data_IF_331593164180
#
_entry.id   IF_331593164180
#
_cell.length_a   1.000
_cell.length_b   1.000
_cell.length_c   1.000
_cell.angle_alpha   90.00
_cell.angle_beta   90.00
_cell.angle_gamma   90.00
#
_symmetry.space_group_name_H-M   'P 1'
#
loop_
_entity.id
_entity.type
_entity.pdbx_description
1 polymer ?
#
# COMPACT_ATOMS: atom_id res chain seq x y z
N UNK A 1 -29.64 2.67 12.66
CA UNK A 1 -28.75 1.25 12.25
C UNK A 1 -29.42 0.94 11.45
N UNK A 2 -28.57 0.26 10.11
CA UNK A 2 -29.35 -0.56 9.40
C UNK A 2 -30.28 -2.35 9.83
N UNK A 3 -31.73 -2.00 9.27
CA UNK A 3 -31.63 -2.94 10.01
C UNK A 3 -31.01 -4.52 8.80
N UNK A 4 -31.28 -5.91 9.22
CA UNK A 4 -30.58 -6.84 8.54
C UNK A 4 -31.16 -7.31 6.93
N UNK A 5 -32.65 -6.56 6.74
CA UNK A 5 -32.86 -6.22 5.22
C UNK A 5 -32.03 -5.53 4.40
N UNK A 6 -31.92 -4.43 5.04
CA UNK A 6 -31.05 -3.00 4.46
C UNK A 6 -29.84 -3.73 4.32
N UNK A 7 -28.86 -4.38 5.12
CA UNK A 7 -27.73 -4.97 5.05
C UNK A 7 -27.49 -5.78 4.09
N UNK A 8 -28.49 -6.81 3.97
CA UNK A 8 -28.22 -7.75 3.14
C UNK A 8 -28.59 -6.75 0.96
N UNK A 9 -29.99 -5.97 1.59
CA UNK A 9 -29.55 -5.42 -0.27
C UNK A 9 -28.37 -4.84 -0.01
N UNK A 10 -27.86 -3.93 1.25
CA UNK A 10 -26.73 -3.24 0.42
C UNK A 10 -25.59 -3.89 -0.22
N UNK A 11 -25.24 -5.28 0.17
CA UNK A 11 -24.27 -6.42 0.02
C UNK A 11 -25.06 -6.86 -1.81
N UNK A 12 -25.74 -7.31 -2.22
CA UNK A 12 -26.44 -7.59 -3.34
C UNK A 12 -26.42 -5.95 -4.03
N UNK A 13 -26.40 -4.66 -3.90
CA UNK A 13 -26.22 -3.77 -4.58
C UNK A 13 -24.83 -3.26 -4.55
N UNK A 14 -23.76 -3.83 -4.11
CA UNK A 14 -22.25 -3.62 -3.49
C UNK A 14 -22.27 -5.11 -4.62
N UNK A 15 -22.44 -5.85 -5.12
CA UNK A 15 -21.71 -7.14 -6.11
C UNK A 15 -22.29 -6.93 -7.39
N UNK A 16 -23.74 -5.89 -7.32
CA UNK A 16 -23.94 -5.64 -8.67
C UNK A 16 -23.33 -4.72 -9.07
N UNK A 17 -22.87 -3.50 -7.95
CA UNK A 17 -22.31 -2.08 -8.82
C UNK A 17 -20.59 -2.51 -9.14
N UNK A 18 -20.24 -3.66 -8.56
CA UNK A 18 -18.96 -3.74 -8.26
C UNK A 18 -18.59 -4.70 -9.11
N UNK A 19 -19.22 -5.38 -9.21
CA UNK A 19 -18.81 -7.23 -9.93
C UNK A 19 -18.96 -6.94 -11.29
N UNK A 20 -17.95 -8.45 -11.55
CA UNK A 20 -17.62 -8.59 -13.12
C UNK A 20 -18.56 -8.41 -13.97
N UNK A 21 -19.94 -8.41 -14.34
CA UNK A 21 -21.05 -8.24 -14.92
C UNK A 21 -21.84 -7.20 -14.63
N UNK A 22 -21.31 -6.15 -13.93
CA UNK A 22 -22.47 -5.39 -12.79
C UNK A 22 -22.90 -3.98 -13.72
N UNK A 23 -23.87 -4.46 -14.09
CA UNK A 23 -24.57 -2.70 -14.83
C UNK A 23 -25.80 -2.43 -14.12
N UNK A 24 -25.49 -1.65 -13.14
CA UNK A 24 -26.73 -1.30 -11.89
C UNK A 24 -27.37 -0.15 -12.66
N UNK A 25 -28.80 -0.07 -12.45
CA UNK A 25 -29.72 1.23 -12.92
C UNK A 25 -29.20 2.10 -12.12
N UNK A 26 -29.89 3.40 -12.96
CA UNK A 26 -29.69 4.53 -11.93
C UNK A 26 -30.35 4.57 -10.75
N UNK A 27 -31.50 4.08 -10.21
CA UNK A 27 -32.07 3.71 -9.52
C UNK A 27 -31.63 3.06 -8.21
N UNK A 28 -31.26 2.06 -8.56
CA UNK A 28 -30.49 0.74 -7.57
C UNK A 28 -28.74 1.79 -7.18
N UNK A 29 -27.91 2.57 -7.91
CA UNK A 29 -27.01 3.29 -7.64
C UNK A 29 -27.77 4.22 -6.59
N UNK A 30 -29.11 5.25 -6.80
CA UNK A 30 -29.79 6.27 -5.55
C UNK A 30 -29.84 5.19 -4.69
N UNK A 31 -30.49 3.84 -4.78
CA UNK A 31 -30.59 3.35 -3.40
C UNK A 31 -29.53 2.89 -3.00
N UNK A 32 -28.57 2.50 -3.47
CA UNK A 32 -27.19 2.52 -2.71
C UNK A 32 -26.67 3.19 -1.90
N UNK A 33 -26.13 4.44 -2.40
CA UNK A 33 -26.08 5.53 -1.86
C UNK A 33 -26.88 6.10 -0.67
N UNK A 34 -27.88 5.87 -0.44
CA UNK A 34 -29.14 6.11 0.53
C UNK A 34 -28.46 5.16 1.57
N UNK A 35 -28.35 3.98 1.42
CA UNK A 35 -27.95 2.92 2.16
C UNK A 35 -26.79 3.37 3.01
N UNK A 36 -25.95 3.37 1.85
CA UNK A 36 -24.73 3.78 2.45
C UNK A 36 -24.42 5.11 3.12
N UNK A 37 -25.16 5.99 2.91
CA UNK A 37 -24.70 7.48 3.66
C UNK A 37 -25.71 7.10 4.97
N UNK A 38 -26.95 6.35 4.99
CA UNK A 38 -27.39 5.87 6.74
C UNK A 38 -26.06 4.77 7.36
N UNK A 39 -25.63 3.81 6.83
CA UNK A 39 -24.65 3.33 7.54
C UNK A 39 -23.20 4.31 7.74
N UNK A 40 -22.67 4.83 7.05
CA UNK A 40 -21.90 6.01 7.51
C UNK A 40 -22.72 6.73 8.74
N UNK A 41 -23.87 7.39 8.80
CA UNK A 41 -24.04 8.38 9.95
C UNK A 41 -24.14 7.68 11.07
N UNK A 42 -24.37 6.28 11.13
CA UNK A 42 -24.49 5.82 12.32
C UNK A 42 -23.21 5.48 13.41
N UNK A 43 -21.83 4.95 12.19
CA UNK A 43 -20.59 5.02 12.51
C UNK A 43 -20.26 6.63 13.52
N UNK A 44 -20.31 7.66 12.87
CA UNK A 44 -19.86 8.71 13.62
C UNK A 44 -21.12 9.10 14.69
N UNK A 45 -21.91 9.04 14.79
CA UNK A 45 -22.83 8.70 15.54
C UNK A 45 -22.32 7.81 17.27
N UNK A 46 -22.00 6.78 16.62
CA UNK A 46 -21.25 6.07 17.21
C UNK A 46 -19.72 6.71 18.24
N UNK A 47 -19.15 7.01 17.43
CA UNK A 47 -17.60 7.77 17.90
C UNK A 47 -17.64 8.52 18.90
N UNK A 48 -18.71 10.01 18.63
CA UNK A 48 -19.18 10.86 19.17
C UNK A 48 -19.98 10.30 20.94
N UNK A 49 -20.17 8.69 20.80
CA UNK A 49 -20.56 8.12 22.25
C UNK A 49 -19.83 7.46 23.19
N UNK A 50 -18.52 7.57 22.39
CA UNK A 50 -17.22 6.78 23.24
C UNK A 50 -16.33 7.64 23.80
N UNK A 51 -16.28 9.17 24.12
CA UNK A 51 -15.57 10.26 24.48
C UNK A 51 -16.45 10.29 25.64
N UNK A 52 -16.43 9.30 26.79
CA UNK A 52 -16.34 10.01 28.61
C UNK A 52 -15.57 10.60 28.90
N UNK A 53 -15.62 11.53 29.26
CA UNK A 53 -14.38 12.32 29.79
C UNK A 53 -13.45 11.72 31.20
N UNK A 54 -12.60 11.32 30.63
CA UNK A 54 -11.78 10.61 31.46
C UNK A 54 -11.13 11.37 33.01
N UNK A 55 -11.89 11.48 34.18
CA UNK A 55 -12.03 12.31 34.94
C UNK A 55 -10.42 12.62 35.69
N UNK A 56 -9.78 13.80 35.61
CA UNK A 56 -8.27 13.41 36.17
C UNK A 56 -8.41 13.53 38.05
N UNK A 57 -7.78 12.57 38.62
CA UNK A 57 -7.62 11.80 40.02
C UNK A 57 -6.85 13.59 40.36
N UNK A 58 -7.75 13.86 41.33
CA UNK A 58 -6.78 14.92 42.27
C UNK A 58 -6.21 14.58 43.78
N UNK A 59 -4.78 14.68 44.49
CA UNK A 59 -4.23 14.24 45.61
C UNK A 59 -5.02 14.60 47.02
N UNK A 60 -4.80 13.40 47.61
CA UNK A 60 -5.52 13.63 48.68
C UNK A 60 -4.84 14.92 49.73
N UNK A 61 -5.74 15.90 50.49
CA UNK A 61 -5.42 16.48 51.76
C UNK A 61 -6.43 16.56 52.65
N UNK A 62 -5.77 15.18 53.73
CA UNK A 62 -6.81 15.20 55.40
C UNK A 62 -7.03 16.54 55.38
N UNK A 63 -8.13 16.74 56.58
CA UNK A 63 -8.23 17.75 57.79
C UNK A 63 -9.69 17.24 58.03
N UNK A 64 -9.06 17.09 59.41
CA UNK A 64 -10.42 17.05 60.58
C UNK A 64 -10.85 18.40 60.93
N UNK A 65 -12.37 18.72 61.17
CA UNK A 65 -12.61 19.73 61.52
C UNK A 65 -12.56 20.83 63.08
N UNK A 66 -12.35 21.70 63.05
CA UNK A 66 -12.30 22.64 64.39
C UNK A 66 -12.72 23.82 63.97
N UNK A 67 -14.31 24.06 64.75
CA UNK A 67 -15.15 25.10 64.49
C UNK A 67 -14.58 26.32 64.91
N UNK A 68 -14.74 27.53 64.54
CA UNK A 68 -15.62 28.90 64.56
C UNK A 68 -15.43 30.07 64.31
N UNK A 69 -16.22 31.06 64.24
CA UNK A 69 -16.22 32.49 63.99
C UNK A 69 -15.68 32.94 62.82
N UNK A 70 -17.29 33.43 61.97
CA UNK A 70 -17.22 34.80 61.29
C UNK A 70 -16.50 36.01 61.70
N UNK A 71 -15.72 36.68 62.00
CA UNK A 71 -16.51 38.22 61.42
C UNK A 71 -16.30 38.72 59.96
N UNK A 72 -17.51 39.45 59.93
CA UNK A 72 -17.78 40.37 58.68
C UNK A 72 -16.85 41.39 58.80
N UNK A 73 -15.92 41.56 57.33
CA UNK A 73 -15.37 42.62 57.02
C UNK A 73 -15.44 42.81 55.26
N UNK A 74 -15.86 44.10 55.27
CA UNK A 74 -16.16 44.60 54.19
C UNK A 74 -15.51 44.87 52.74
N UNK A 75 -14.38 44.44 52.90
CA UNK A 75 -13.04 44.42 52.16
C UNK A 75 -13.04 43.25 50.92
N UNK A 76 -14.35 42.18 51.09
CA UNK A 76 -14.13 40.96 49.78
C UNK A 76 -14.92 42.09 48.48
N UNK A 77 -15.10 42.72 48.20
CA UNK A 77 -15.52 43.25 46.87
C UNK A 77 -14.51 43.64 46.37
N UNK A 78 -13.49 44.07 46.67
CA UNK A 78 -12.11 44.24 45.75
C UNK A 78 -11.78 43.14 45.22
N UNK A 79 -11.71 41.52 45.97
CA UNK A 79 -10.67 40.53 45.66
C UNK A 79 -11.77 39.96 44.37
N UNK A 80 -13.45 39.89 44.94
CA UNK A 80 -13.94 39.65 43.33
C UNK A 80 -14.05 40.05 42.13
N UNK A 81 -13.59 41.78 42.23
CA UNK A 81 -13.34 41.75 40.93
C UNK A 81 -12.13 42.15 40.34
N UNK A 82 -10.94 41.74 41.19
CA UNK A 82 -9.64 40.75 41.05
C UNK A 82 -9.70 39.70 39.84
N UNK A 83 -11.01 38.89 40.81
CA UNK A 83 -10.47 37.74 40.45
C UNK A 83 -11.37 37.69 38.68
N UNK A 84 -12.76 38.28 38.96
CA UNK A 84 -13.50 38.41 37.75
C UNK A 84 -12.52 39.68 36.66
N UNK A 85 -11.48 40.49 36.63
CA UNK A 85 -10.15 40.70 35.61
C UNK A 85 -9.42 39.72 35.15
N UNK A 86 -9.29 38.95 35.99
CA UNK A 86 -7.94 38.23 35.57
C UNK A 86 -8.85 37.24 34.92
N UNK A 87 -10.23 36.68 34.98
CA UNK A 87 -10.33 35.47 34.63
C UNK A 87 -11.32 36.37 33.10
N UNK A 88 -11.56 37.38 33.09
CA UNK A 88 -11.84 38.09 31.72
C UNK A 88 -10.85 38.28 30.99
N UNK A 89 -9.49 38.79 31.23
CA UNK A 89 -8.19 38.52 31.00
C UNK A 89 -8.01 37.04 29.87
N UNK A 90 -8.18 36.28 30.80
CA UNK A 90 -7.89 34.99 30.40
C UNK A 90 -8.54 34.32 29.70
N UNK A 91 -10.11 34.48 29.90
CA UNK A 91 -10.86 34.33 28.17
C UNK A 91 -10.68 34.90 27.53
N UNK A 92 -9.95 36.31 27.11
CA UNK A 92 -9.86 37.10 26.25
C UNK A 92 -8.37 36.83 25.72
N UNK A 93 -7.19 36.32 26.25
CA UNK A 93 -5.90 35.84 26.21
C UNK A 93 -6.26 34.64 25.77
N UNK A 94 -6.88 33.69 25.92
CA UNK A 94 -7.61 32.25 25.59
C UNK A 94 -8.33 32.29 24.47
N UNK A 95 -8.98 33.14 24.38
CA UNK A 95 -9.81 33.73 23.06
C UNK A 95 -8.89 34.06 21.86
N UNK A 96 -8.02 35.10 21.93
CA UNK A 96 -6.93 35.37 20.96
C UNK A 96 -5.92 34.09 20.73
N UNK A 97 -6.20 33.53 21.57
CA UNK A 97 -4.74 31.98 21.61
C UNK A 97 -5.18 31.33 20.34
N UNK A 98 -6.69 30.97 20.92
CA UNK A 98 -7.29 29.61 20.26
C UNK A 98 -8.10 30.02 19.11
N UNK A 99 -8.49 30.99 19.05
CA UNK A 99 -9.10 31.70 17.29
C UNK A 99 -8.27 32.07 16.46
N UNK A 100 -7.00 31.79 17.11
CA UNK A 100 -5.56 31.47 15.96
C UNK A 100 -4.98 30.34 15.09
N UNK A 101 -6.15 29.13 15.65
CA UNK A 101 -5.84 27.48 14.48
C UNK A 101 -6.90 27.35 13.62
N UNK A 102 -7.19 28.41 13.12
CA UNK A 102 -7.89 27.93 11.70
C UNK A 102 -7.76 29.60 10.88
N UNK A 103 -6.19 29.42 10.89
CA UNK A 103 -6.16 30.58 10.08
C UNK A 103 -6.04 29.59 8.18
N UNK A 104 -7.47 30.15 7.23
CA UNK A 104 -7.70 29.90 6.04
C UNK A 104 -6.70 30.04 5.55
N UNK A 105 -5.75 29.35 4.87
CA UNK A 105 -4.57 29.88 3.84
C UNK A 105 -5.16 31.15 2.87
N UNK A 106 -5.01 31.92 3.08
CA UNK A 106 -4.84 32.75 1.89
C UNK A 106 -4.42 32.75 0.53
N UNK A 107 -5.78 32.55 -0.33
CA UNK A 107 -5.61 31.74 -1.70
C UNK A 107 -5.61 32.65 -2.30
N UNK A 108 -5.17 32.71 -3.82
CA UNK A 108 -5.13 33.39 -4.80
C UNK A 108 -6.60 33.51 -5.58
N UNK A 109 -6.31 34.17 -6.31
CA UNK A 109 -7.78 34.59 -6.61
C UNK A 109 -7.84 32.83 -8.04
N UNK A 110 -7.25 32.74 -8.67
CA UNK A 110 -6.44 31.36 -9.42
C UNK A 110 -6.99 30.30 -8.59
N UNK A 111 -6.77 30.24 -7.41
CA UNK A 111 -6.40 29.24 -6.27
C UNK A 111 -8.15 28.90 -5.98
N UNK A 112 -8.48 30.18 -5.17
CA UNK A 112 -10.03 29.95 -4.90
C UNK A 112 -11.06 29.83 -6.21
N UNK A 113 -10.68 30.38 -8.12
CA UNK A 113 -10.85 29.41 -9.22
C UNK A 113 -11.03 28.00 -8.81
N UNK A 114 -9.62 26.95 -8.67
CA UNK A 114 -9.69 26.04 -8.54
C UNK A 114 -10.72 25.60 -8.17
N UNK A 115 -10.71 25.91 -6.32
CA UNK A 115 -11.31 25.18 -5.46
C UNK A 115 -12.78 25.75 -5.49
N UNK A 116 -13.39 26.72 -6.31
CA UNK A 116 -14.69 26.83 -7.02
C UNK A 116 -14.84 25.55 -8.21
N UNK A 117 -14.32 25.63 -8.73
CA UNK A 117 -14.37 24.55 -10.01
C UNK A 117 -14.50 23.14 -9.79
N UNK A 118 -13.74 22.71 -8.31
CA UNK A 118 -13.88 21.59 -7.92
C UNK A 118 -15.19 21.04 -7.07
N UNK A 119 -15.44 22.28 -6.58
CA UNK A 119 -17.08 22.24 -5.48
C UNK A 119 -17.90 22.23 -6.78
N UNK A 120 -18.12 22.71 -7.94
CA UNK A 120 -19.43 22.73 -8.66
C UNK A 120 -18.99 21.34 -9.01
N UNK A 121 -18.39 20.35 -8.82
CA UNK A 121 -18.33 18.90 -9.35
C UNK A 121 -19.46 18.03 -8.34
N UNK A 122 -19.87 17.66 -8.94
CA UNK A 122 -21.12 16.80 -7.99
C UNK A 122 -20.77 15.64 -6.94
N UNK A 123 -19.42 15.80 -7.22
CA UNK A 123 -18.59 14.27 -6.24
C UNK A 123 -18.12 14.88 -5.07
N UNK A 124 -18.68 16.35 -4.72
CA UNK A 124 -18.16 16.06 -3.22
C UNK A 124 -18.86 17.56 -2.58
N UNK A 125 -19.05 17.47 -1.27
CA UNK A 125 -20.06 17.88 -0.42
C UNK A 125 -19.93 19.70 -0.25
N UNK A 126 -20.73 20.36 -0.44
CA UNK A 126 -20.51 22.14 -0.22
C UNK A 126 -19.64 21.99 1.23
N UNK A 127 -18.78 23.02 0.85
CA UNK A 127 -17.47 23.14 2.18
C UNK A 127 -16.63 21.65 2.43
N UNK A 128 -16.21 21.11 2.19
CA UNK A 128 -15.49 20.03 2.47
C UNK A 128 -14.24 20.28 1.58
N UNK A 129 -13.83 21.22 0.96
CA UNK A 129 -12.47 21.54 0.78
C UNK A 129 -12.24 22.79 1.61
N UNK A 130 -11.02 22.60 2.19
CA UNK A 130 -10.11 23.45 2.69
C UNK A 130 -8.38 23.43 2.61
N UNK A 131 -8.15 24.44 2.54
CA UNK A 131 -6.82 24.62 2.18
C UNK A 131 -5.90 24.74 3.22
N UNK A 132 -4.95 23.75 3.61
CA UNK A 132 -4.26 23.46 4.56
C UNK A 132 -3.03 24.08 4.02
N UNK A 133 -2.49 24.06 3.28
CA UNK A 133 -0.97 24.89 2.67
C UNK A 133 -0.60 25.54 2.06
N UNK A 134 -0.18 26.59 1.50
CA UNK A 134 0.77 27.17 0.07
C UNK A 134 1.96 27.21 0.34
N UNK A 135 2.40 26.29 -1.04
CA UNK A 135 4.11 26.73 -1.33
C UNK A 135 4.23 26.77 -2.65
N UNK A 136 5.30 27.64 -2.82
CA UNK A 136 5.34 28.16 -4.13
C UNK A 136 6.77 26.86 -4.96
N UNK A 137 6.63 25.96 -4.07
CA UNK A 137 7.47 24.90 -4.64
C UNK A 137 6.66 23.62 -4.34
N UNK A 138 5.33 23.33 -5.33
CA UNK A 138 4.66 22.36 -5.59
C UNK A 138 5.65 21.25 -6.02
N UNK A 139 6.19 20.30 -5.13
CA UNK A 139 7.03 19.37 -5.67
C UNK A 139 5.97 18.03 -6.12
N UNK A 140 5.76 17.67 -7.16
CA UNK A 140 4.66 17.32 -7.85
C UNK A 140 4.51 15.43 -6.78
N UNK A 141 3.55 15.34 -5.82
CA UNK A 141 3.44 14.26 -5.14
C UNK A 141 2.51 13.46 -5.60
N UNK A 142 3.14 12.14 -5.26
CA UNK A 142 2.93 11.15 -6.07
C UNK A 142 2.12 9.75 -5.04
N UNK A 143 0.63 9.32 -5.11
CA UNK A 143 0.35 8.55 -4.05
C UNK A 143 0.02 7.24 -4.75
N UNK A 144 0.54 6.41 -3.91
CA UNK A 144 -0.46 5.11 -4.18
C UNK A 144 -1.09 4.63 -3.26
N UNK A 145 -2.39 4.16 -3.90
CA UNK A 145 -3.64 3.85 -3.02
C UNK A 145 -3.87 2.75 -3.44
N UNK A 146 -4.44 1.44 -2.60
CA UNK A 146 -4.83 0.08 -2.28
C UNK A 146 -5.85 0.53 -1.28
N UNK A 147 -7.02 -0.63 -1.92
CA UNK A 147 -8.66 -1.04 -1.11
C UNK A 147 -9.50 -2.05 -1.75
N UNK A 148 -9.30 -2.64 -1.00
CA UNK A 148 -10.44 -3.65 -1.15
C UNK A 148 -11.90 -4.03 -0.63
N UNK A 149 -12.52 -2.60 -0.67
CA UNK A 149 -13.92 -2.31 -0.99
C UNK A 149 -14.37 -1.89 0.36
N UNK A 150 -13.91 -2.86 1.59
CA UNK A 150 -14.08 -2.39 3.66
C UNK A 150 -12.93 -1.54 3.75
N UNK A 151 -11.74 -1.91 3.66
CA UNK A 151 -10.64 -0.70 3.77
C UNK A 151 -9.47 -0.13 2.92
N UNK A 152 -8.89 0.93 2.98
CA UNK A 152 -8.18 1.86 1.99
C UNK A 152 -6.91 1.86 2.98
N UNK A 153 -5.51 1.95 2.22
CA UNK A 153 -4.68 2.32 2.72
C UNK A 153 -3.94 3.25 1.67
N UNK A 154 -3.31 4.19 1.94
CA UNK A 154 -2.86 5.19 1.19
C UNK A 154 -1.14 6.22 1.62
N UNK A 155 -0.13 5.99 0.79
CA UNK A 155 1.06 6.49 0.53
C UNK A 155 1.62 7.14 -0.04
N UNK A 156 1.77 8.56 0.12
CA UNK A 156 2.34 9.77 -0.42
C UNK A 156 3.34 9.89 -0.51
N UNK A 157 4.47 10.00 -1.54
CA UNK A 157 5.47 10.70 -1.17
C UNK A 157 5.92 11.61 -2.54
N UNK A 158 6.94 12.88 -2.57
CA UNK A 158 7.33 13.54 -3.52
C UNK A 158 8.12 12.47 -4.67
N UNK A 159 7.93 13.17 -5.99
CA UNK A 159 8.26 12.31 -6.64
C UNK A 159 9.45 12.08 -6.93
N UNK A 160 10.47 12.79 -6.35
CA UNK A 160 12.33 12.73 -6.60
C UNK A 160 12.04 11.12 -5.62
N UNK A 161 11.17 11.25 -4.11
CA UNK A 161 11.38 10.26 -3.47
C UNK A 161 11.06 8.87 -3.85
N UNK A 162 9.99 9.05 -5.15
CA UNK A 162 9.39 7.98 -5.53
C UNK A 162 10.38 7.48 -6.37
N UNK A 163 10.94 7.94 -7.28
CA UNK A 163 12.00 7.89 -8.07
C UNK A 163 13.57 7.05 -7.50
N UNK A 164 13.65 7.54 -6.55
CA UNK A 164 15.00 6.70 -5.55
C UNK A 164 14.43 5.95 -4.90
N UNK A 165 13.37 5.67 -4.26
CA UNK A 165 13.16 4.22 -3.43
C UNK A 165 11.72 3.55 -3.91
N UNK A 166 10.50 4.53 -4.82
CA UNK A 166 9.45 3.70 -4.78
C UNK A 166 8.70 3.97 -3.84
N UNK A 167 7.25 3.85 -4.21
CA UNK A 167 6.34 3.56 -2.86
C UNK A 167 5.85 2.05 -2.82
N UNK A 168 5.66 1.83 -1.32
CA UNK A 168 5.47 0.08 -1.26
C UNK A 168 4.18 0.64 -0.09
N UNK A 169 3.14 -0.37 -0.47
CA UNK A 169 2.15 0.11 0.38
C UNK A 169 1.37 -1.48 1.05
N UNK A 170 1.20 -1.72 2.25
CA UNK A 170 0.48 -3.38 2.73
C UNK A 170 -1.07 -2.68 2.95
N UNK A 171 -1.71 -3.94 2.52
CA UNK A 171 -3.45 -4.01 2.89
C UNK A 171 -3.28 -5.38 3.22
N UNK A 172 -4.27 -5.42 4.36
CA UNK A 172 -4.60 -7.02 5.25
C UNK A 172 -5.91 -6.97 5.15
N UNK A 173 -6.45 -7.83 4.73
CA UNK A 173 -7.62 -8.81 4.94
C UNK A 173 -8.02 -9.32 5.59
N UNK A 174 -8.91 -9.96 6.49
CA UNK A 174 -9.14 -11.43 6.91
C UNK A 174 -9.55 -12.38 5.70
N UNK A 175 -9.07 -13.60 5.82
CA UNK A 175 -10.54 -14.42 5.16
C UNK A 175 -10.93 -15.08 5.81
N UNK A 176 -12.28 -15.76 5.14
CA UNK A 176 -13.11 -17.08 5.34
C UNK A 176 -12.36 -18.21 6.85
N UNK A 177 -11.09 -18.44 6.54
CA UNK A 177 -10.79 -19.31 7.33
C UNK A 177 -10.31 -18.84 8.87
N UNK A 178 -10.29 -19.26 10.01
CA UNK A 178 -10.20 -18.70 11.07
C UNK A 178 -8.76 -18.93 11.40
N UNK A 179 -8.07 -17.35 11.40
CA UNK A 179 -7.06 -16.91 12.01
C UNK A 179 -6.08 -16.53 10.45
N UNK A 180 -6.52 -16.94 9.35
CA UNK A 180 -5.86 -17.11 8.01
C UNK A 180 -6.51 -15.35 7.80
N UNK A 181 -5.03 -14.32 6.73
CA UNK A 181 -5.19 -13.23 6.47
C UNK A 181 -4.70 -13.23 5.06
N UNK A 182 -5.28 -12.74 4.32
CA UNK A 182 -4.38 -12.52 2.90
C UNK A 182 -3.57 -11.02 3.68
N UNK A 183 -2.15 -10.78 3.20
CA UNK A 183 -1.43 -9.54 3.05
C UNK A 183 -1.58 -9.21 1.27
N UNK A 184 -2.13 -8.04 1.09
CA UNK A 184 -1.39 -7.56 -0.47
C UNK A 184 -0.69 -6.82 -0.63
N UNK A 185 0.37 -6.80 -0.73
CA UNK A 185 1.59 -5.06 -0.92
C UNK A 185 1.34 -5.34 -2.48
N UNK A 186 1.80 -3.29 -2.53
CA UNK A 186 1.37 -2.60 -3.35
C UNK A 186 3.20 -2.32 -3.90
N UNK A 187 3.17 -1.98 -5.16
CA UNK A 187 4.59 -1.39 -4.75
C UNK A 187 4.48 -0.45 -6.20
N UNK A 188 5.25 0.90 -6.23
CA UNK A 188 4.76 1.87 -7.23
C UNK A 188 6.40 2.04 -8.04
N UNK A 189 6.84 2.35 -8.82
CA UNK A 189 8.00 2.48 -9.36
C UNK A 189 8.15 3.04 -10.60
N UNK A 190 8.98 4.49 -10.82
CA UNK A 190 8.49 4.85 -12.16
C UNK A 190 10.06 3.96 -13.54
N UNK A 191 9.82 4.03 -14.33
CA UNK A 191 10.31 3.22 -15.58
C UNK A 191 11.42 4.45 -15.79
N UNK A 192 12.17 3.83 -16.66
CA UNK A 192 13.45 4.49 -17.49
C UNK A 192 12.76 5.77 -17.79
N UNK A 193 11.42 5.21 -18.72
CA UNK A 193 10.99 6.76 -19.28
C UNK A 193 9.96 8.02 -18.51
N UNK A 194 10.38 7.27 -16.95
CA UNK A 194 9.60 8.44 -16.44
C UNK A 194 8.24 7.79 -15.78
N UNK A 195 7.65 6.79 -16.75
CA UNK A 195 5.84 6.57 -16.32
C UNK A 195 6.35 5.66 -15.24
N UNK A 196 4.24 5.74 -14.59
CA UNK A 196 4.58 4.76 -13.10
C UNK A 196 4.29 3.70 -13.37
N UNK A 197 4.88 2.64 -13.04
CA UNK A 197 4.57 0.96 -13.16
C UNK A 197 4.50 0.49 -11.70
N UNK A 198 3.08 0.71 -11.71
CA UNK A 198 2.87 -0.11 -10.18
C UNK A 198 2.37 -1.74 -10.17
N UNK A 199 2.82 -2.71 -9.25
CA UNK A 199 2.63 -3.99 -9.21
C UNK A 199 1.76 -4.27 -7.38
N UNK A 200 0.91 -5.37 -7.75
CA UNK A 200 0.79 -5.56 -6.84
C UNK A 200 0.95 -7.49 -6.46
N UNK A 201 0.82 -7.91 -5.24
CA UNK A 201 1.48 -9.14 -4.73
C UNK A 201 0.50 -9.34 -3.55
N UNK A 202 -0.25 -10.56 -3.84
CA UNK A 202 -1.01 -10.97 -2.44
C UNK A 202 -0.24 -12.29 -1.67
N UNK A 203 -0.38 -12.87 -0.39
CA UNK A 203 -0.34 -13.82 -0.15
C UNK A 203 -0.65 -13.96 1.35
N UNK A 204 -0.94 -15.53 2.00
CA UNK A 204 -1.63 -15.63 2.95
C UNK A 204 -0.88 -16.25 3.87
N UNK A 205 -0.88 -15.60 5.12
CA UNK A 205 -0.66 -15.72 6.01
C UNK A 205 -1.35 -16.64 7.27
N UNK A 206 -0.52 -17.14 8.21
CA UNK A 206 -1.16 -17.94 9.45
C UNK A 206 -0.54 -17.74 10.79
N UNK A 207 -1.37 -17.60 12.11
CA UNK A 207 -1.21 -17.09 13.20
C UNK A 207 0.02 -17.56 13.43
N UNK A 208 0.59 -19.25 12.81
CA UNK A 208 1.60 -20.43 13.50
C UNK A 208 2.81 -19.37 12.29
N UNK A 209 2.75 -18.66 11.84
CA UNK A 209 4.14 -18.07 10.88
C UNK A 209 3.93 -18.45 9.63
N UNK A 210 3.04 -19.64 9.49
CA UNK A 210 3.64 -20.56 8.17
C UNK A 210 2.76 -19.65 6.58
N UNK A 211 3.45 -19.39 5.88
CA UNK A 211 2.69 -19.09 4.44
C UNK A 211 1.69 -20.22 3.75
N UNK A 212 0.76 -20.21 3.62
CA UNK A 212 -0.42 -20.96 3.17
C UNK A 212 -0.59 -20.13 1.31
N UNK A 213 0.21 -21.88 0.82
CA UNK A 213 -0.10 -21.43 -0.86
C UNK A 213 -1.52 -21.58 -1.31
N UNK A 214 -1.58 -21.25 -2.43
CA UNK A 214 -2.95 -22.14 -3.12
C UNK A 214 -2.63 -23.65 -3.58
N UNK A 215 -3.92 -24.35 -3.59
CA UNK A 215 -3.94 -25.58 -3.99
C UNK A 215 -2.67 -26.59 -4.96
N UNK A 216 -2.80 -25.38 -6.14
CA UNK A 216 -1.74 -25.86 -7.32
C UNK A 216 -0.17 -25.54 -6.76
N UNK A 217 -0.14 -24.61 -5.78
CA UNK A 217 1.39 -24.49 -5.82
C UNK A 217 1.50 -25.27 -4.54
N UNK A 218 0.90 -25.59 -3.29
CA UNK A 218 0.93 -26.19 -2.51
C UNK A 218 1.67 -27.59 -2.52
N UNK A 219 1.27 -28.42 -3.88
CA UNK A 219 2.48 -29.74 -4.36
C UNK A 219 3.76 -29.47 -4.31
N UNK A 220 3.83 -28.26 -5.13
CA UNK A 220 5.43 -28.05 -5.47
C UNK A 220 5.89 -27.42 -4.41
N UNK A 221 5.58 -26.70 -2.99
CA UNK A 221 5.94 -26.43 -1.78
C UNK A 221 6.50 -27.67 -1.36
N UNK A 222 5.35 -28.61 -0.94
CA UNK A 222 5.84 -30.02 -0.26
C UNK A 222 7.45 -30.88 -0.95
N UNK A 223 6.61 -30.66 -2.39
CA UNK A 223 8.45 -31.47 -3.04
C UNK A 223 9.37 -30.59 -2.96
N UNK A 224 9.41 -28.74 -3.13
CA UNK A 224 10.72 -28.32 -2.42
C UNK A 224 11.26 -28.62 -1.01
N UNK A 225 10.40 -28.93 -0.21
CA UNK A 225 10.30 -28.82 1.67
C UNK A 225 11.20 -30.51 1.33
N UNK A 226 10.29 -31.84 0.94
CA UNK A 226 10.90 -33.18 0.46
C UNK A 226 12.40 -33.20 0.21
N UNK A 227 12.75 -32.43 -0.96
CA UNK A 227 13.96 -31.87 -1.46
C UNK A 227 15.39 -31.10 -0.38
N UNK A 228 14.81 -31.02 0.51
CA UNK A 228 15.74 -30.25 1.75
C UNK A 228 15.99 -28.96 1.66
N UNK A 229 14.99 -28.64 1.07
CA UNK A 229 14.51 -26.79 1.40
C UNK A 229 14.06 -26.27 2.88
N UNK A 230 14.39 -25.58 3.54
CA UNK A 230 14.00 -24.98 4.69
C UNK A 230 12.47 -24.53 4.80
N UNK A 231 11.74 -25.07 5.23
CA UNK A 231 10.46 -24.58 5.12
C UNK A 231 9.78 -23.23 5.27
N UNK A 232 10.44 -22.38 6.21
CA UNK A 232 10.13 -21.26 6.41
C UNK A 232 11.12 -20.24 5.74
N UNK A 233 11.69 -20.66 5.11
CA UNK A 233 12.36 -19.56 4.06
C UNK A 233 11.89 -19.88 2.79
N UNK A 234 10.90 -21.14 2.34
CA UNK A 234 10.41 -21.03 0.96
C UNK A 234 9.15 -19.96 0.63
N UNK A 235 9.56 -19.04 0.04
CA UNK A 235 8.13 -18.14 -0.60
C UNK A 235 8.68 -17.91 -1.59
N UNK A 236 6.95 -17.54 -2.79
CA UNK A 236 6.73 -17.38 -4.06
C UNK A 236 6.94 -15.88 -4.25
N UNK A 237 7.99 -15.02 -4.60
CA UNK A 237 8.70 -13.89 -5.17
C UNK A 237 7.85 -13.68 -6.48
N UNK A 238 7.28 -14.15 -7.27
CA UNK A 238 6.45 -13.99 -8.27
C UNK A 238 6.27 -15.40 -9.66
N UNK A 239 5.61 -15.04 -10.65
CA UNK A 239 5.29 -16.19 -11.17
C UNK A 239 5.72 -15.72 -12.56
N UNK A 240 6.29 -16.60 -13.46
CA UNK A 240 6.85 -16.38 -14.69
C UNK A 240 5.60 -17.45 -15.87
N UNK A 241 4.82 -16.94 -16.56
CA UNK A 241 3.96 -17.86 -17.32
C UNK A 241 2.69 -17.80 -16.02
N UNK A 242 2.41 -19.40 -15.99
CA UNK A 242 1.81 -19.87 -14.52
C UNK A 242 2.32 -20.33 -13.87
N UNK A 243 3.90 -20.46 -13.89
CA UNK A 243 4.47 -20.93 -13.12
C UNK A 243 5.54 -20.44 -11.86
N UNK A 244 5.14 -20.63 -10.28
CA UNK A 244 5.97 -19.89 -9.53
C UNK A 244 7.26 -19.65 -9.51
N UNK A 245 7.63 -18.46 -9.36
CA UNK A 245 9.21 -18.13 -8.97
C UNK A 245 9.56 -18.41 -7.69
N UNK A 246 10.09 -19.14 -7.17
CA UNK A 246 10.10 -19.40 -5.71
C UNK A 246 11.95 -18.98 -5.19
N UNK A 247 11.60 -18.39 -3.92
CA UNK A 247 13.06 -18.13 -3.17
C UNK A 247 13.22 -18.89 -1.84
N UNK A 248 13.95 -19.91 -1.28
CA UNK A 248 14.62 -20.38 -0.34
C UNK A 248 15.51 -20.84 0.04
N UNK A 249 16.21 -21.18 0.96
CA UNK A 249 17.08 -21.32 1.80
C UNK A 249 17.32 -23.01 1.69
N UNK A 250 18.50 -23.60 1.83
CA UNK A 250 18.73 -25.35 1.95
C UNK A 250 18.55 -25.24 3.14
N UNK A 251 18.54 -26.11 4.02
CA UNK A 251 18.91 -26.96 5.02
C UNK A 251 20.32 -27.41 5.36
N UNK A 252 20.80 -28.04 4.28
CA UNK A 252 22.18 -28.55 4.69
C UNK A 252 23.42 -27.39 3.86
N UNK A 253 22.82 -26.29 3.12
CA UNK A 253 23.41 -25.35 2.55
C UNK A 253 23.77 -24.10 3.55
N UNK A 254 24.07 -23.96 4.26
CA UNK A 254 23.88 -23.02 5.62
C UNK A 254 24.00 -21.19 4.70
N UNK A 255 23.77 -20.19 4.49
CA UNK A 255 23.75 -18.96 3.92
C UNK A 255 23.68 -18.98 2.65
N UNK A 256 23.09 -19.75 2.05
CA UNK A 256 22.92 -19.69 0.23
C UNK A 256 21.22 -19.86 0.28
N UNK A 257 21.13 -18.52 -1.05
CA UNK A 257 19.43 -18.50 -1.42
C UNK A 257 19.50 -19.22 -2.70
N UNK A 258 18.66 -19.82 -2.87
CA UNK A 258 17.88 -20.63 -4.13
C UNK A 258 17.10 -19.77 -5.25
N UNK A 259 17.10 -19.24 -6.13
CA UNK A 259 15.75 -18.83 -6.98
C UNK A 259 15.58 -19.77 -7.64
N UNK A 260 14.29 -20.66 -7.21
CA UNK A 260 13.70 -21.53 -8.31
C UNK A 260 12.39 -21.24 -8.84
N UNK A 261 13.15 -21.86 -10.05
CA UNK A 261 11.35 -21.68 -11.01
C UNK A 261 10.97 -22.83 -11.22
N UNK A 262 9.63 -23.74 -10.69
CA UNK A 262 9.52 -24.74 -10.51
C UNK A 262 7.77 -24.94 -11.21
N UNK A 263 8.08 -25.61 -12.38
CA UNK A 263 7.00 -26.05 -13.80
C UNK A 263 6.53 -26.70 -13.27
N UNK A 264 6.64 -27.69 -12.32
CA UNK A 264 6.04 -28.69 -11.54
C UNK A 264 6.62 -29.05 -10.32
N UNK A 265 6.30 -30.30 -9.19
CA UNK A 265 6.61 -30.70 -8.19
C UNK A 265 7.91 -31.67 -8.51
N UNK A 266 8.46 -32.25 -10.07
CA UNK A 266 9.41 -32.59 -10.49
C UNK A 266 10.22 -32.26 -11.55
N UNK A 267 9.56 -30.86 -11.59
CA UNK A 267 10.35 -30.08 -12.95
C UNK A 267 10.70 -28.60 -12.50
N UNK A 268 11.60 -28.50 -11.72
CA UNK A 268 12.12 -27.26 -11.13
C UNK A 268 13.69 -27.06 -12.04
N UNK A 269 14.09 -25.83 -12.06
CA UNK A 269 15.21 -25.01 -12.48
C UNK A 269 15.88 -23.90 -11.16
N UNK A 270 17.26 -24.56 -10.63
CA UNK A 270 17.22 -23.37 -9.58
C UNK A 270 19.08 -22.88 -9.66
N UNK A 271 19.07 -21.69 -8.92
CA UNK A 271 20.43 -21.30 -8.72
C UNK A 271 20.76 -20.83 -7.23
N UNK A 272 21.52 -21.08 -6.72
CA UNK A 272 22.19 -20.97 -5.43
C UNK A 272 22.76 -20.27 -5.73
N UNK A 273 22.88 -19.33 -4.45
CA UNK A 273 23.64 -18.11 -4.41
C UNK A 273 24.01 -17.86 -2.80
N UNK A 274 25.62 -17.42 -2.59
CA UNK A 274 25.56 -16.50 -1.15
C UNK A 274 24.91 -15.54 -0.90
N UNK A 275 23.68 -15.65 -0.01
CA UNK A 275 22.72 -14.29 1.09
C UNK A 275 23.70 -12.73 0.52
N UNK A 276 24.65 -12.50 0.84
CA UNK A 276 25.51 -12.04 0.63
C UNK A 276 25.88 -10.89 -0.54
N UNK A 277 25.21 -11.63 -1.66
CA UNK A 277 25.00 -10.91 -3.13
C UNK A 277 23.90 -10.22 -2.78
N UNK A 278 23.79 -8.77 -3.06
CA UNK A 278 22.69 -8.51 -3.43
C UNK A 278 21.87 -8.40 -4.30
N UNK A 279 22.43 -9.45 -5.45
CA UNK A 279 21.01 -10.08 -6.57
C UNK A 279 21.28 -11.87 -6.89
N UNK A 280 20.47 -12.16 -7.54
CA UNK A 280 20.79 -13.62 -7.38
C UNK A 280 19.87 -13.70 -8.97
N UNK A 281 20.49 -14.37 -10.08
CA UNK A 281 19.94 -14.05 -11.70
C UNK A 281 20.29 -15.46 -12.13
N UNK A 282 18.74 -16.11 -12.60
CA UNK A 282 18.53 -17.28 -12.95
C UNK A 282 18.29 -17.10 -14.45
N UNK A 283 19.15 -17.78 -15.42
CA UNK A 283 18.64 -17.66 -16.89
C UNK A 283 17.70 -19.45 -16.76
N UNK A 284 16.52 -19.54 -17.26
CA UNK A 284 15.94 -20.55 -17.77
C UNK A 284 15.33 -20.30 -19.03
N UNK A 285 15.54 -21.81 -19.66
CA UNK A 285 14.87 -21.53 -21.25
C UNK A 285 13.54 -22.14 -21.17
N UNK A 286 12.59 -21.56 -21.71
CA UNK A 286 11.25 -21.74 -22.28
C UNK A 286 10.78 -22.19 -23.37
N UNK A 287 10.31 -23.34 -23.12
CA UNK A 287 9.82 -24.04 -24.59
C UNK A 287 10.31 -24.71 -25.38
N UNK A 288 11.19 -25.92 -24.74
CA UNK A 288 11.98 -26.50 -25.48
C UNK A 288 11.81 -27.42 -26.44
N UNK A 289 10.15 -27.59 -26.83
CA UNK A 289 9.20 -28.19 -27.47
C UNK A 289 8.98 -27.36 -28.95
N UNK A 290 8.63 -26.03 -28.84
CA UNK A 290 8.08 -25.39 -30.13
C UNK A 290 9.01 -24.96 -30.87
N UNK A 291 9.23 -24.55 -32.01
CA UNK A 291 9.59 -24.11 -32.96
C UNK A 291 10.14 -22.74 -32.67
N UNK A 292 9.74 -22.06 -31.76
CA UNK A 292 9.81 -20.68 -30.83
C UNK A 292 10.85 -20.91 -29.70
N UNK A 293 12.12 -21.00 -29.43
CA UNK A 293 12.57 -21.40 -28.46
C UNK A 293 12.74 -19.90 -27.59
N UNK A 294 12.21 -19.38 -26.74
CA UNK A 294 12.44 -18.36 -25.84
C UNK A 294 13.54 -18.62 -24.41
N UNK A 295 14.13 -17.83 -24.42
CA UNK A 295 14.68 -17.57 -22.99
C UNK A 295 14.16 -17.02 -22.13
N UNK A 296 13.97 -16.57 -20.75
CA UNK A 296 13.69 -16.17 -19.83
C UNK A 296 15.22 -15.81 -18.58
N UNK A 297 15.50 -14.53 -18.97
CA UNK A 297 16.12 -14.31 -17.63
C UNK A 297 15.44 -13.78 -16.34
N UNK A 298 15.03 -14.02 -15.43
CA UNK A 298 14.87 -13.87 -14.05
C UNK A 298 15.81 -13.89 -13.16
N UNK A 299 15.87 -12.26 -12.88
CA UNK A 299 16.32 -11.48 -11.88
C UNK A 299 16.06 -11.53 -11.09
N UNK A 300 16.51 -12.08 -9.46
CA UNK A 300 16.14 -11.46 -8.20
C UNK A 300 16.76 -10.41 -7.55
N UNK A 301 16.45 -9.35 -7.19
CA UNK A 301 17.49 -7.75 -7.01
C UNK A 301 16.34 -7.69 -5.54
N UNK A 302 17.63 -7.72 -4.46
CA UNK A 302 17.54 -7.25 -3.25
C UNK A 302 17.98 -5.91 -3.28
N UNK A 303 17.89 -4.57 -3.33
CA UNK A 303 18.79 -3.44 -3.01
C UNK A 303 18.93 -3.60 -1.31
N UNK A 304 19.95 -2.08 -1.05
CA UNK A 304 20.04 -2.24 0.31
C UNK A 304 18.64 -1.39 1.23
N UNK A 305 17.64 -0.64 0.50
CA UNK A 305 17.00 -0.18 0.70
C UNK A 305 15.54 -1.09 1.22
N UNK A 306 15.71 -2.04 1.10
CA UNK A 306 14.94 -3.21 1.48
C UNK A 306 14.06 -3.39 0.63
N UNK A 307 13.57 -3.23 -0.57
CA UNK A 307 12.89 -3.01 -1.66
C UNK A 307 13.33 -5.09 -2.58
N UNK A 308 12.61 -5.82 -2.97
CA UNK A 308 12.65 -6.79 -3.25
C UNK A 308 12.16 -6.62 -4.87
N UNK A 309 12.59 -6.93 -5.75
CA UNK A 309 11.52 -6.96 -7.40
C UNK A 309 12.10 -8.02 -8.12
N UNK A 310 11.39 -8.96 -8.50
CA UNK A 310 11.72 -9.59 -10.31
C UNK A 310 11.41 -9.11 -11.14
N UNK A 311 12.30 -9.31 -11.93
CA UNK A 311 12.89 -8.76 -13.27
C UNK A 311 12.85 -9.67 -14.12
N UNK A 312 11.32 -10.08 -15.33
CA UNK A 312 11.58 -11.17 -15.90
C UNK A 312 11.89 -10.69 -17.30
N UNK A 313 12.74 -10.73 -17.90
CA UNK A 313 13.14 -10.20 -19.37
C UNK A 313 13.30 -11.59 -20.22
N UNK A 314 12.25 -11.65 -21.09
CA UNK A 314 12.02 -12.48 -22.23
C UNK A 314 12.70 -12.61 -23.21
N UNK A 315 14.07 -13.35 -23.89
CA UNK A 315 14.79 -13.07 -25.27
C UNK A 315 14.44 -13.91 -26.05
N UNK A 316 13.76 -13.36 -27.37
CA UNK A 316 13.24 -14.22 -28.08
C UNK A 316 14.55 -14.73 -28.67
N UNK A 317 14.79 -15.87 -29.40
CA UNK A 317 16.42 -16.57 -29.31
C UNK A 317 15.74 -16.55 -30.70
N UNK A 318 17.04 -15.63 -32.10
CA UNK A 318 17.36 -16.19 -33.19
C UNK A 318 17.92 -16.88 -33.70
N UNK A 319 19.21 -16.92 -32.56
CA UNK A 319 20.37 -18.16 -32.20
C UNK A 319 20.99 -18.28 -31.43
N UNK A 320 20.28 -19.13 -30.58
CA UNK A 320 20.77 -20.04 -29.25
C UNK A 320 21.90 -21.56 -29.70
N UNK A 321 23.28 -21.64 -29.58
CA UNK A 321 23.74 -22.72 -29.78
C UNK A 321 23.87 -23.08 -28.50
N UNK A 322 23.06 -24.91 -28.34
CA UNK A 322 23.11 -25.76 -26.98
C UNK A 322 23.99 -26.55 -27.41
N UNK A 323 24.64 -26.37 -26.22
CA UNK A 323 25.68 -28.10 -26.39
C UNK A 323 24.91 -29.45 -26.19
N UNK A 324 25.00 -30.09 -27.61
CA UNK A 324 24.08 -31.17 -27.53
C UNK A 324 24.72 -32.44 -27.20
N UNK A 325 25.82 -32.57 -26.28
CA UNK A 325 25.79 -33.60 -25.27
C UNK A 325 25.07 -33.08 -23.71
N UNK A 326 25.30 -32.01 -23.05
CA UNK A 326 24.89 -31.26 -22.44
C UNK A 326 23.60 -30.83 -21.78
N UNK A 327 22.90 -29.80 -22.97
CA UNK A 327 21.73 -29.22 -23.27
C UNK A 327 21.60 -28.22 -22.31
N UNK A 328 23.41 -27.27 -22.32
CA UNK A 328 23.30 -26.39 -21.94
C UNK A 328 23.63 -25.00 -22.78
N UNK A 329 23.32 -23.56 -22.81
CA UNK A 329 23.60 -22.82 -23.14
C UNK A 329 24.98 -22.74 -23.13
N UNK A 330 25.90 -22.39 -24.69
CA UNK A 330 27.24 -22.66 -25.03
C UNK A 330 27.10 -21.12 -25.41
N UNK A 331 26.10 -20.33 -26.13
CA UNK A 331 26.47 -18.97 -26.38
C UNK A 331 25.18 -18.33 -26.61
N UNK A 332 25.23 -16.97 -25.69
CA UNK A 332 23.95 -15.94 -26.83
C UNK A 332 24.17 -15.05 -26.81
N UNK A 333 24.22 -14.64 -27.85
CA UNK A 333 24.72 -13.07 -28.44
C UNK A 333 22.78 -12.30 -28.21
N UNK A 334 23.11 -11.41 -27.07
CA UNK A 334 22.09 -10.53 -27.00
C UNK A 334 22.31 -10.24 -28.34
N UNK A 335 21.19 -9.30 -29.18
CA UNK A 335 21.52 -8.42 -29.77
C UNK A 335 21.11 -7.01 -28.97
N UNK A 336 21.76 -6.58 -28.15
CA UNK A 336 22.06 -5.37 -27.93
C UNK A 336 21.66 -4.55 -29.07
N UNK A 337 20.73 -3.67 -29.28
CA UNK A 337 20.82 -2.75 -30.54
C UNK A 337 21.96 -1.83 -30.19
N UNK A 338 22.63 -2.32 -31.40
CA UNK A 338 23.92 -1.53 -31.46
C UNK A 338 23.37 0.22 -32.03
N UNK A 339 23.96 1.18 -30.73
CA UNK A 339 23.78 2.14 -31.63
C UNK A 339 24.34 3.30 -32.25
N UNK A 340 25.08 2.19 -33.41
CA UNK A 340 25.49 2.84 -34.23
C UNK A 340 24.42 2.77 -35.61
N UNK A 341 23.14 2.46 -35.33
CA UNK A 341 22.26 2.47 -36.46
C UNK A 341 21.17 3.60 -36.61
N UNK A 342 21.51 4.52 -35.29
CA UNK A 342 20.76 6.02 -35.24
C UNK A 342 21.48 7.33 -35.71
N UNK A 343 22.57 6.44 -36.81
CA UNK A 343 23.02 7.91 -37.27
C UNK A 343 22.24 8.19 -38.27
N UNK A 344 21.60 9.16 -37.99
CA UNK A 344 20.43 10.07 -38.80
C UNK A 344 21.73 10.57 -39.65
N UNK A 345 21.55 10.23 -41.50
CA UNK A 345 22.07 10.81 -42.04
C UNK A 345 21.43 11.99 -42.64
N UNK A 346 22.39 13.28 -42.24
CA UNK A 346 22.04 14.13 -42.28
C UNK A 346 22.63 15.04 -43.66
N UNK A 347 22.74 13.85 -44.38
CA UNK A 347 22.84 14.75 -45.93
C UNK A 347 21.90 13.76 -47.08
N UNK A 348 20.77 14.62 -46.85
CA UNK A 348 19.78 14.99 -48.19
C UNK A 348 18.96 15.95 -48.38
N UNK A 349 19.90 17.39 -48.05
CA UNK A 349 19.32 18.24 -48.65
C UNK A 349 19.22 17.94 -49.88
N UNK A 350 17.91 18.00 -50.38
CA UNK A 350 17.38 18.75 -51.91
C UNK A 350 16.20 18.32 -51.68
#
# INVERSE_FOLDING_TARGET
MLTPEESAELRILHAKAYGRDGKPSKVELARLRELERRRRGVVAAASDMAAEPVAASDPPADTTPVAASEPRHPRRRWLVVGAAAILAIGVAVGWGVSANTRGSVPLTDEQRGWQDALAAEDYYDVGSFRAVSADDEVGVVVCLIMGNGDKSSAKCLDSDAVRSEGIWLDLQAPTDDAGIFTVTTATLVFTPDGQPAAATNSFFNSPSGNTVYEPKDQAIFDALVERGYQQSSLWIVGYFEDHPVWIASRADAAGEQCLVYAAAADASTEVCAPWSKDSASLMITVNPDSHHKRVAQIDFERPSNGSQYLTITVHPVSDVTVDPETGDVIEFTVDEPSFDDLALDDKTGK
#
